data_IF_855710142963
#
_entry.id   IF_855710142963
#
_cell.length_a   1.000
_cell.length_b   1.000
_cell.length_c   1.000
_cell.angle_alpha   90.00
_cell.angle_beta   90.00
_cell.angle_gamma   90.00
#
_symmetry.space_group_name_H-M   'P 1'
#
loop_
_entity.id
_entity.type
_entity.pdbx_description
1 polymer ?
#
# COMPACT_ATOMS: atom_id res chain seq x y z
N UNK A 1 -3.47 9.34 22.99
CA UNK A 1 -2.86 8.81 21.76
C UNK A 1 -1.60 9.58 21.52
N UNK A 2 -0.62 9.10 20.65
CA UNK A 2 0.68 9.70 20.83
C UNK A 2 0.56 10.62 19.64
N UNK A 3 1.39 11.88 19.65
CA UNK A 3 1.04 12.76 19.11
C UNK A 3 1.69 12.75 17.71
N UNK A 4 2.93 11.84 17.74
CA UNK A 4 3.42 10.88 16.42
C UNK A 4 2.49 9.95 15.50
N UNK A 5 1.43 9.79 16.01
CA UNK A 5 0.25 8.90 15.84
C UNK A 5 -0.41 9.56 14.58
N UNK A 6 -0.47 9.10 13.44
CA UNK A 6 -1.51 10.06 12.62
C UNK A 6 -1.83 8.96 11.66
N UNK A 7 -2.93 9.25 11.07
CA UNK A 7 -4.28 8.68 10.54
C UNK A 7 -4.71 9.13 9.26
N UNK A 8 -4.57 7.89 8.22
CA UNK A 8 -5.09 8.39 6.92
C UNK A 8 -6.42 7.55 6.52
N UNK A 9 -7.55 7.95 6.03
CA UNK A 9 -8.68 7.26 5.73
C UNK A 9 -8.75 7.34 3.93
N UNK A 10 -7.89 6.67 3.26
CA UNK A 10 -7.58 6.30 2.01
C UNK A 10 -7.65 5.73 1.09
N UNK A 11 -7.89 5.29 -0.20
CA UNK A 11 -7.29 3.90 -0.69
C UNK A 11 -6.79 4.47 -1.99
N UNK A 12 -6.80 5.81 -2.48
CA UNK A 12 -5.98 6.01 -3.97
C UNK A 12 -4.64 6.04 -3.31
N UNK A 13 -4.18 5.56 -4.40
CA UNK A 13 -2.34 5.04 -4.27
C UNK A 13 -1.59 6.83 -4.36
N UNK A 14 -2.05 7.94 -4.87
CA UNK A 14 -1.86 8.90 -5.70
C UNK A 14 -2.13 9.91 -4.29
N UNK A 15 -2.67 9.74 -3.63
CA UNK A 15 -3.52 10.66 -2.14
C UNK A 15 -2.50 10.01 -1.20
N UNK A 16 -2.25 8.77 -0.86
CA UNK A 16 -1.65 8.17 0.03
C UNK A 16 0.22 8.96 0.39
N UNK A 17 0.75 8.61 -1.62
CA UNK A 17 1.57 9.05 -2.08
C UNK A 17 2.40 10.70 -1.55
N UNK A 18 0.99 11.18 -1.70
CA UNK A 18 1.04 13.17 -1.14
C UNK A 18 1.14 13.12 0.08
N UNK A 19 0.62 12.18 1.19
CA UNK A 19 0.26 12.77 2.40
C UNK A 19 2.11 11.76 3.10
N UNK A 20 2.75 11.25 2.41
CA UNK A 20 3.70 10.55 3.15
C UNK A 20 5.08 11.64 2.41
N UNK A 21 4.43 12.83 1.71
CA UNK A 21 5.65 13.67 0.97
C UNK A 21 5.54 14.86 2.08
N UNK A 22 4.38 15.07 2.30
CA UNK A 22 4.25 16.31 3.37
C UNK A 22 5.14 16.78 4.48
N UNK A 23 5.22 15.16 5.27
CA UNK A 23 5.83 15.04 6.58
C UNK A 23 6.92 14.26 5.85
N UNK A 24 8.19 13.65 7.03
CA UNK A 24 8.49 12.99 7.30
C UNK A 24 8.36 11.74 8.24
N UNK A 25 8.19 10.43 7.77
CA UNK A 25 7.58 9.35 9.00
C UNK A 25 8.90 7.91 8.86
N UNK A 26 8.94 7.75 9.60
CA UNK A 26 9.72 5.98 10.49
C UNK A 26 8.93 5.18 9.78
N UNK A 27 7.89 4.88 9.90
CA UNK A 27 7.04 3.78 9.67
C UNK A 27 5.55 4.23 8.99
N UNK A 28 5.32 3.46 8.29
CA UNK A 28 3.73 3.36 7.18
C UNK A 28 3.10 1.77 7.63
N UNK A 29 1.79 2.21 7.51
CA UNK A 29 0.80 0.48 8.22
C UNK A 29 -0.04 1.11 6.96
N UNK A 30 -0.45 -0.22 6.45
CA UNK A 30 -1.23 -0.46 5.20
C UNK A 30 -2.18 -1.29 5.72
N UNK A 31 -3.33 -1.26 6.12
CA UNK A 31 -4.57 -1.57 6.37
C UNK A 31 -5.75 -1.80 5.66
N UNK A 32 -5.81 -2.37 3.88
CA UNK A 32 -4.93 -3.25 3.87
C UNK A 32 -4.94 -3.34 2.10
N UNK A 33 -3.41 -4.07 1.91
CA UNK A 33 -3.16 -3.76 0.08
C UNK A 33 -4.15 -3.92 -0.43
N UNK A 34 -5.38 -4.99 -0.52
CA UNK A 34 -6.77 -5.45 -1.92
C UNK A 34 -6.89 -4.30 -1.37
N UNK A 35 -7.30 -2.96 -1.07
CA UNK A 35 -8.24 -1.77 -1.07
C UNK A 35 -7.50 -0.80 -1.77
N UNK A 36 -6.37 -0.61 -1.89
CA UNK A 36 -5.51 0.47 -2.43
C UNK A 36 -5.66 -0.18 -4.07
N UNK A 37 -6.08 1.41 -4.89
CA UNK A 37 -5.70 1.43 -6.23
C UNK A 37 -4.90 2.36 -6.55
N UNK A 38 -4.28 2.45 -7.79
CA UNK A 38 -3.59 3.52 -8.66
C UNK A 38 -4.87 3.78 -10.08
N UNK A 39 -5.47 4.84 -10.15
CA UNK A 39 -5.93 5.19 -11.28
C UNK A 39 -5.04 4.63 -12.72
N UNK A 40 -3.72 4.92 -12.39
CA UNK A 40 -2.64 4.50 -13.79
C UNK A 40 -2.73 3.02 -14.18
N UNK A 41 -3.85 2.04 -13.57
CA UNK A 41 -3.26 0.58 -13.57
C UNK A 41 -4.92 0.21 -14.18
N UNK A 42 -4.76 -0.05 -15.66
CA UNK A 42 -6.18 -0.17 -15.88
C UNK A 42 -6.50 -1.67 -16.19
N UNK A 43 -6.74 -1.86 -14.63
CA UNK A 43 -7.19 -3.08 -13.80
C UNK A 43 -8.25 -3.02 -12.45
N UNK A 44 -8.95 -3.55 -12.33
CA UNK A 44 -9.90 -3.50 -11.04
C UNK A 44 -9.21 -3.89 -9.79
N UNK A 45 -9.65 -2.49 -9.05
CA UNK A 45 -9.27 -2.75 -7.33
C UNK A 45 -9.32 -3.83 -6.87
N UNK A 46 -7.68 -3.99 -5.86
CA UNK A 46 -8.01 -5.46 -5.39
C UNK A 46 -8.07 -6.59 -6.24
N UNK A 47 -7.52 -6.27 -7.97
CA UNK A 47 -6.95 -7.38 -8.72
C UNK A 47 -5.29 -7.51 -8.30
N UNK A 48 -5.17 -8.45 -8.49
CA UNK A 48 -3.98 -9.44 -8.48
C UNK A 48 -2.62 -8.22 -9.43
N UNK A 49 -3.26 -7.65 -10.55
CA UNK A 49 -2.28 -6.97 -11.12
C UNK A 49 -2.28 -5.22 -10.43
N UNK A 50 -3.36 -5.02 -9.69
CA UNK A 50 -3.21 -3.79 -9.01
C UNK A 50 -2.91 -3.79 -8.11
N UNK A 51 -2.98 -5.17 -7.40
CA UNK A 51 -1.72 -4.81 -5.99
C UNK A 51 -0.18 -5.44 -5.57
N UNK A 52 0.09 -6.19 -6.95
CA UNK A 52 1.11 -6.04 -7.56
C UNK A 52 1.69 -4.89 -7.85
N UNK A 53 1.32 -3.90 -8.75
CA UNK A 53 1.63 -2.69 -8.98
C UNK A 53 1.90 -1.77 -7.81
N UNK A 54 0.92 -2.16 -6.79
CA UNK A 54 0.49 -0.91 -5.84
C UNK A 54 1.58 -1.21 -4.86
N UNK A 55 2.03 -2.87 -4.74
CA UNK A 55 3.19 -2.85 -4.07
C UNK A 55 4.87 -2.94 -4.08
N UNK A 56 4.83 -2.17 -5.99
CA UNK A 56 6.07 -1.83 -6.68
C UNK A 56 6.28 -0.78 -6.17
N UNK A 57 5.21 0.20 -6.46
CA UNK A 57 5.01 1.83 -5.88
C UNK A 57 5.34 2.12 -4.89
N UNK A 58 4.98 0.87 -3.49
CA UNK A 58 5.43 1.65 -2.13
C UNK A 58 6.68 1.10 -1.71
N UNK A 59 6.97 0.32 -2.59
CA UNK A 59 8.51 -0.71 -2.09
C UNK A 59 9.45 0.99 -2.66
N UNK A 60 9.05 1.32 -3.78
CA UNK A 60 9.78 2.48 -4.15
C UNK A 60 9.61 3.54 -3.47
N UNK A 61 8.40 3.72 -3.09
CA UNK A 61 8.40 5.04 -1.99
C UNK A 61 8.83 4.73 -0.90
N UNK A 62 9.20 3.62 0.09
CA UNK A 62 9.81 3.22 0.92
C UNK A 62 11.56 3.33 0.79
N UNK A 63 11.93 2.99 -0.30
CA UNK A 63 13.10 2.99 -0.47
C UNK A 63 14.01 4.93 -0.76
N UNK A 64 13.16 5.47 -1.43
CA UNK A 64 13.31 7.08 -1.84
C UNK A 64 13.17 7.97 -0.48
N UNK A 65 12.44 7.55 0.60
CA UNK A 65 11.89 7.91 1.87
C UNK A 65 12.40 7.63 2.95
N UNK A 66 13.07 6.48 2.62
CA UNK A 66 13.66 5.86 3.78
C UNK A 66 12.89 5.88 5.08
N UNK A 67 11.47 4.80 4.47
CA UNK A 67 10.47 4.99 4.96
C UNK A 67 10.15 3.26 5.65
N UNK A 68 10.19 2.78 6.74
CA UNK A 68 9.82 1.56 6.97
C UNK A 68 7.97 1.10 6.16
N UNK A 69 8.03 0.06 5.37
CA UNK A 69 6.28 -0.12 5.16
C UNK A 69 5.87 -1.42 5.51
N UNK A 70 4.77 -1.15 6.22
CA UNK A 70 4.07 -2.43 6.76
C UNK A 70 3.23 -2.60 5.48
N UNK A 71 2.69 -4.25 5.38
CA UNK A 71 1.57 -4.35 4.67
C UNK A 71 0.59 -5.36 4.99
N UNK A 72 -0.42 -5.18 5.48
CA UNK A 72 -1.33 -6.21 5.59
C UNK A 72 -2.01 -6.99 4.11
N UNK A 73 -2.02 -8.23 4.15
CA UNK A 73 -2.75 -8.86 3.15
C UNK A 73 -3.49 -10.19 3.50
N UNK A 74 -4.87 -9.72 2.89
CA UNK A 74 -5.97 -10.99 3.53
C UNK A 74 -5.93 -12.30 2.68
N UNK A 75 -5.69 -13.94 2.69
CA UNK A 75 -5.73 -14.42 1.86
C UNK A 75 -7.02 -14.99 1.83
N UNK A 76 -7.10 -15.17 0.57
CA UNK A 76 -8.67 -15.69 0.08
C UNK A 76 -8.83 -17.36 0.19
N UNK A 77 -9.92 -17.79 0.47
CA UNK A 77 -9.99 -19.06 0.56
C UNK A 77 -10.32 -20.18 -1.31
N UNK A 78 -10.12 -19.07 -2.03
CA UNK A 78 -10.66 -19.93 -3.39
C UNK A 78 -9.18 -20.20 -4.13
N UNK A 79 -7.65 -20.00 -3.81
CA UNK A 79 -6.32 -20.05 -4.04
C UNK A 79 -6.28 -18.86 -5.37
N UNK A 80 -6.90 -18.02 -5.91
CA UNK A 80 -6.44 -17.00 -6.67
C UNK A 80 -5.60 -15.97 -5.26
N UNK A 81 -4.89 -16.48 -4.65
CA UNK A 81 -4.13 -15.81 -3.84
C UNK A 81 -4.01 -14.23 -3.79
N UNK A 82 -4.04 -13.26 -2.68
CA UNK A 82 -3.55 -12.18 -3.38
C UNK A 82 -2.76 -12.27 -1.74
N UNK A 83 -1.89 -12.96 -1.73
CA UNK A 83 -0.96 -13.35 -0.17
C UNK A 83 0.38 -12.86 -0.69
N UNK A 84 1.46 -13.41 -0.07
CA UNK A 84 2.95 -13.14 0.16
C UNK A 84 3.73 -13.20 -1.05
N UNK A 85 3.42 -14.25 -1.61
CA UNK A 85 3.89 -15.16 -2.83
C UNK A 85 3.69 -14.94 -4.31
N UNK A 86 2.62 -13.12 -4.59
CA UNK A 86 2.06 -12.76 -5.26
C UNK A 86 3.32 -11.53 -5.17
N UNK A 87 3.63 -11.32 -4.07
CA UNK A 87 4.90 -10.14 -3.84
C UNK A 87 6.16 -10.58 -3.75
N UNK A 88 6.54 -12.01 -3.76
CA UNK A 88 7.95 -12.73 -4.40
C UNK A 88 8.05 -12.28 -5.70
#
# INVERSE_FOLDING_TARGET
ISEDLFLLNEIDLNIIQNALDEQQYALCVIDSIQTIYSPDITSAPGSISQVREVTFALMRLAKERNISIFIIGHITKEGSIAGPRILE
#
